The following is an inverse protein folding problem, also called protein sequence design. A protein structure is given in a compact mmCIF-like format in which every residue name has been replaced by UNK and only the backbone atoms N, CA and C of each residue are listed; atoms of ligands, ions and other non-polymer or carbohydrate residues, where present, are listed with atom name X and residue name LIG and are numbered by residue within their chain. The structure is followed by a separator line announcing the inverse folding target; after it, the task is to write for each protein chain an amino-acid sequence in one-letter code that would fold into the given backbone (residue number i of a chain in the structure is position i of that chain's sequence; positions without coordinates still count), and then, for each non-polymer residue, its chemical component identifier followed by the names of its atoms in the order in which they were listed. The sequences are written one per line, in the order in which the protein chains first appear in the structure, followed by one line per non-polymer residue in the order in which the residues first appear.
data_IF_062821925917
#
_entry.id   IF_062821925917
#
_cell.length_a   1.000
_cell.length_b   1.000
_cell.length_c   1.000
_cell.angle_alpha   90.00
_cell.angle_beta   90.00
_cell.angle_gamma   90.00
#
_symmetry.space_group_name_H-M   'P 1'
#
loop_
_entity.id
_entity.type
_entity.pdbx_description
1 polymer ?
#
# COMPACT_ATOMS: atom_id res chain seq x y z
N UNK A 1 7.42 65.49 1.47
CA UNK A 1 6.11 64.51 1.56
C UNK A 1 6.94 63.61 2.44
N UNK A 2 6.33 64.10 3.55
CA UNK A 2 6.37 62.89 4.62
C UNK A 2 5.17 61.66 4.66
N UNK A 3 5.57 60.66 4.25
CA UNK A 3 4.83 59.14 4.62
C UNK A 3 4.50 58.89 6.00
N UNK A 4 3.04 59.23 6.29
CA UNK A 4 2.53 58.94 7.88
C UNK A 4 2.24 57.24 7.51
N UNK A 5 2.89 56.57 8.60
CA UNK A 5 2.44 55.36 8.60
C UNK A 5 1.29 55.09 9.40
N UNK A 6 0.51 53.96 8.24
CA UNK A 6 -1.01 54.04 9.77
C UNK A 6 -0.60 53.41 10.69
N UNK A 7 -0.87 53.61 11.60
CA UNK A 7 -0.79 53.35 13.60
C UNK A 7 -2.03 52.33 13.81
N UNK A 8 -2.17 51.19 13.36
CA UNK A 8 -2.92 49.87 13.83
C UNK A 8 -3.06 49.78 15.03
N UNK A 9 -4.32 49.70 15.19
CA UNK A 9 -4.52 49.61 16.60
C UNK A 9 -4.56 48.07 17.17
N UNK A 10 -3.77 47.84 17.76
CA UNK A 10 -3.93 46.29 17.93
C UNK A 10 -4.71 45.59 18.94
N UNK A 11 -5.61 46.12 19.40
CA UNK A 11 -6.75 46.17 19.84
C UNK A 11 -7.61 45.55 19.28
N UNK A 12 -7.91 46.36 18.35
CA UNK A 12 -9.39 46.01 17.12
C UNK A 12 -8.89 44.71 16.36
N UNK A 13 -7.08 44.54 16.45
CA UNK A 13 -6.72 43.42 15.29
C UNK A 13 -7.50 42.03 16.11
N UNK A 14 -7.23 42.34 17.31
CA UNK A 14 -7.25 41.22 18.65
C UNK A 14 -8.60 40.66 18.59
N UNK A 15 -9.70 41.47 18.42
CA UNK A 15 -11.23 41.74 18.52
C UNK A 15 -11.72 41.11 16.93
N UNK A 16 -10.86 41.34 16.32
CA UNK A 16 -11.78 40.69 14.87
C UNK A 16 -11.15 39.08 15.27
N UNK A 17 -9.81 39.00 15.36
CA UNK A 17 -9.51 37.21 15.49
C UNK A 17 -10.38 36.81 16.14
N UNK A 18 -10.76 37.32 17.50
CA UNK A 18 -11.62 36.24 18.84
C UNK A 18 -12.89 35.78 18.05
N UNK A 19 -13.43 37.07 16.85
CA UNK A 19 -15.37 37.09 16.35
C UNK A 19 -14.35 35.96 15.67
N UNK A 20 -13.53 35.98 14.44
CA UNK A 20 -13.60 35.18 13.56
C UNK A 20 -13.53 33.37 13.88
N UNK A 21 -12.57 33.77 15.54
CA UNK A 21 -12.46 32.23 15.87
C UNK A 21 -13.93 31.45 16.38
N UNK A 22 -14.66 32.88 17.12
CA UNK A 22 -16.03 32.10 17.76
C UNK A 22 -17.36 31.58 16.69
N UNK A 23 -16.90 32.70 15.24
CA UNK A 23 -18.03 32.45 14.26
C UNK A 23 -17.60 31.26 13.27
N UNK A 24 -16.39 30.75 13.02
CA UNK A 24 -15.74 29.81 12.53
C UNK A 24 -15.40 28.48 13.29
N UNK A 25 -14.88 28.73 14.43
CA UNK A 25 -14.42 27.16 15.25
C UNK A 25 -15.15 26.24 16.03
N UNK A 26 -16.61 26.68 15.46
CA UNK A 26 -17.73 25.61 16.05
C UNK A 26 -18.60 25.15 14.95
N UNK A 27 -18.10 24.42 13.70
CA UNK A 27 -18.45 23.81 12.72
C UNK A 27 -18.39 22.58 12.75
N UNK A 28 -19.80 21.70 12.90
CA UNK A 28 -19.75 20.43 12.71
C UNK A 28 -19.39 19.38 14.16
N UNK A 29 -20.28 19.34 14.98
CA UNK A 29 -21.08 17.90 15.69
C UNK A 29 -22.20 18.24 14.65
N UNK A 30 -22.98 17.25 13.40
CA UNK A 30 -24.09 16.67 13.45
C UNK A 30 -23.89 15.05 13.68
N UNK A 31 -24.32 14.98 14.20
CA UNK A 31 -24.97 13.09 14.28
C UNK A 31 -25.77 13.02 13.14
N UNK A 32 -25.68 11.91 12.19
CA UNK A 32 -26.39 11.01 11.32
C UNK A 32 -26.09 9.99 11.48
N UNK A 33 -27.14 9.26 11.93
CA UNK A 33 -27.08 7.68 12.03
C UNK A 33 -26.90 7.39 10.72
N UNK A 34 -26.04 6.89 10.53
CA UNK A 34 -25.45 5.99 8.90
C UNK A 34 -25.61 4.30 9.71
N UNK A 35 -27.01 3.83 9.30
CA UNK A 35 -27.49 2.23 9.50
C UNK A 35 -28.69 1.74 8.38
N UNK A 36 -29.03 3.00 7.52
CA UNK A 36 -30.24 2.59 6.84
C UNK A 36 -29.88 2.85 5.03
N UNK A 37 -28.88 3.35 4.47
CA UNK A 37 -28.78 3.53 2.89
C UNK A 37 -27.52 2.59 2.62
N UNK A 38 -27.13 0.99 3.09
CA UNK A 38 -26.59 0.33 2.27
C UNK A 38 -27.05 -1.16 1.79
N UNK A 39 -28.31 -1.09 1.58
CA UNK A 39 -29.20 -2.30 0.66
C UNK A 39 -29.46 -1.75 -0.55
N UNK A 40 -29.91 -0.57 -0.79
CA UNK A 40 -30.62 -0.30 -1.88
C UNK A 40 -29.29 -0.15 -2.87
N UNK A 41 -28.34 0.41 -3.04
CA UNK A 41 -27.43 0.36 -4.33
C UNK A 41 -27.06 -1.07 -4.51
N UNK A 42 -27.37 -2.19 -3.71
CA UNK A 42 -26.89 -3.27 -3.70
C UNK A 42 -27.58 -4.35 -4.69
N UNK A 43 -29.12 -3.52 -4.66
CA UNK A 43 -30.19 -4.49 -5.60
C UNK A 43 -30.48 -3.63 -6.76
N UNK A 44 -29.60 -2.56 -7.37
CA UNK A 44 -29.90 -1.64 -8.73
C UNK A 44 -28.81 -2.30 -9.49
N UNK A 45 -28.01 -2.88 -8.68
CA UNK A 45 -26.54 -3.93 -9.97
C UNK A 45 -26.96 -5.45 -10.19
N UNK A 46 -28.47 -5.89 -9.76
CA UNK A 46 -28.67 -7.24 -10.33
C UNK A 46 -29.26 -7.23 -11.50
N UNK A 47 -30.24 -6.21 -10.93
CA UNK A 47 -31.26 -6.26 -12.63
C UNK A 47 -30.52 -5.62 -14.05
N UNK A 48 -29.46 -5.62 -14.31
CA UNK A 48 -28.37 -5.28 -15.19
C UNK A 48 -27.99 -6.63 -16.02
N UNK A 49 -27.76 -7.82 -14.90
CA UNK A 49 -27.43 -8.56 -15.74
C UNK A 49 -28.50 -10.16 -15.78
N UNK A 50 -29.49 -9.82 -15.59
CA UNK A 50 -30.88 -10.47 -16.08
C UNK A 50 -31.84 -10.51 -16.75
N UNK A 51 -31.77 -10.34 -18.13
CA UNK A 51 -32.64 -10.53 -19.07
C UNK A 51 -31.43 -11.01 -20.51
N UNK A 52 -31.35 -11.89 -21.02
CA UNK A 52 -31.40 -13.13 -21.91
C UNK A 52 -31.78 -14.23 -22.09
N UNK A 53 -33.16 -14.86 -22.92
CA UNK A 53 -33.23 -14.14 -23.97
C UNK A 53 -32.99 -15.86 -25.17
N UNK A 54 -34.11 -15.97 -24.99
CA UNK A 54 -33.99 -17.96 -25.60
C UNK A 54 -33.78 -17.25 -27.11
N UNK A 55 -33.24 -18.04 -27.72
CA UNK A 55 -32.28 -18.12 -29.11
C UNK A 55 -32.76 -19.92 -29.89
N UNK A 56 -32.88 -20.10 -30.21
CA UNK A 56 -33.56 -21.30 -30.97
C UNK A 56 -32.14 -22.14 -31.80
N UNK A 57 -31.93 -23.12 -31.58
CA UNK A 57 -31.33 -24.22 -32.14
C UNK A 57 -31.42 -24.58 -33.59
N UNK A 58 -30.72 -24.43 -34.88
CA UNK A 58 -30.15 -25.92 -35.56
C UNK A 58 -29.05 -25.95 -35.67
N UNK A 59 -28.85 -27.37 -35.58
CA UNK A 59 -28.33 -28.60 -36.33
C UNK A 59 -26.57 -28.43 -37.01
N UNK A 60 -25.70 -29.39 -36.53
CA UNK A 60 -24.65 -29.84 -37.31
C UNK A 60 -23.83 -29.46 -38.56
N UNK A 61 -22.56 -29.17 -38.76
CA UNK A 61 -22.14 -29.62 -40.09
C UNK A 61 -20.77 -29.46 -39.69
N UNK A 62 -19.54 -30.14 -40.33
CA UNK A 62 -18.12 -31.04 -39.84
C UNK A 62 -17.25 -30.82 -40.74
N UNK A 63 -16.29 -30.47 -39.51
CA UNK A 63 -14.61 -29.78 -40.03
C UNK A 63 -14.44 -29.41 -40.97
N UNK A 64 -12.92 -29.03 -41.37
CA UNK A 64 -11.81 -29.12 -40.47
C UNK A 64 -10.64 -28.33 -40.05
N UNK A 65 -9.86 -28.77 -39.36
CA UNK A 65 -8.51 -28.29 -38.51
C UNK A 65 -7.83 -27.10 -39.10
N UNK A 66 -7.92 -26.11 -38.86
CA UNK A 66 -6.52 -24.88 -38.78
C UNK A 66 -6.02 -24.30 -37.60
N UNK A 67 -4.57 -24.63 -37.56
CA UNK A 67 -3.81 -24.10 -36.91
C UNK A 67 -3.75 -22.70 -36.35
N UNK A 68 -3.54 -22.63 -34.69
CA UNK A 68 -4.01 -21.43 -33.96
C UNK A 68 -2.82 -21.56 -32.99
N UNK A 69 -1.37 -20.78 -33.76
CA UNK A 69 -0.80 -20.10 -32.72
C UNK A 69 -1.55 -18.76 -31.95
N UNK A 70 -1.79 -19.30 -31.27
CA UNK A 70 -2.01 -18.58 -30.01
C UNK A 70 -1.41 -17.87 -29.14
N UNK A 71 -1.15 -16.96 -28.64
CA UNK A 71 -0.32 -16.51 -27.51
C UNK A 71 -0.44 -17.09 -26.47
N UNK A 72 -0.19 -17.90 -25.47
CA UNK A 72 -0.34 -18.13 -24.48
C UNK A 72 -0.10 -17.38 -23.46
N UNK A 73 -1.41 -16.94 -23.19
CA UNK A 73 -1.83 -15.26 -22.23
C UNK A 73 -2.37 -16.73 -21.34
N UNK A 74 -1.18 -16.71 -20.04
CA UNK A 74 -1.47 -17.39 -19.05
C UNK A 74 -1.89 -16.30 -18.48
N UNK A 75 -3.52 -16.06 -18.14
CA UNK A 75 -3.92 -14.63 -17.37
C UNK A 75 -3.68 -16.07 -15.98
N UNK A 76 -3.20 -16.24 -15.10
CA UNK A 76 -3.30 -16.39 -13.69
C UNK A 76 -3.66 -15.20 -12.74
N UNK A 77 -4.81 -15.21 -12.77
CA UNK A 77 -5.60 -14.37 -11.76
C UNK A 77 -5.97 -15.12 -10.78
N UNK A 78 -4.69 -15.47 -9.89
CA UNK A 78 -4.96 -16.01 -8.09
C UNK A 78 -3.94 -14.09 -7.77
N UNK A 79 -4.48 -13.20 -8.39
CA UNK A 79 -3.96 -11.51 -7.92
C UNK A 79 -3.85 -12.54 -6.04
N UNK A 80 -3.04 -11.81 -5.79
CA UNK A 80 -2.48 -11.61 -4.52
C UNK A 80 -3.69 -10.11 -3.88
N UNK A 81 -4.98 -9.93 -4.25
CA UNK A 81 -6.15 -8.86 -4.76
C UNK A 81 -6.36 -8.63 -3.33
N UNK A 82 -6.74 -9.62 -2.05
CA UNK A 82 -6.54 -9.49 -0.81
C UNK A 82 -5.80 -8.52 -0.09
N UNK A 83 -4.15 -8.87 -0.99
CA UNK A 83 -3.02 -8.32 -0.07
C UNK A 83 -3.12 -6.66 -0.39
N UNK A 84 -3.08 -6.63 -1.60
CA UNK A 84 -3.37 -5.27 -2.46
C UNK A 84 -4.70 -4.34 -1.64
N UNK A 85 -5.87 -4.98 -1.41
CA UNK A 85 -7.07 -4.30 -1.08
C UNK A 85 -6.69 -3.79 0.77
N UNK A 86 -6.57 -5.12 1.35
CA UNK A 86 -6.15 -4.70 2.78
C UNK A 86 -4.67 -3.66 2.78
N UNK A 87 -3.73 -3.64 2.12
CA UNK A 87 -2.48 -2.55 1.78
C UNK A 87 -3.49 -1.12 1.96
N UNK A 88 -4.30 -1.08 1.04
CA UNK A 88 -4.98 0.03 0.52
C UNK A 88 -5.98 0.79 1.75
N UNK A 89 -6.82 -0.43 2.60
CA UNK A 89 -7.36 -0.01 3.56
C UNK A 89 -6.50 0.27 4.70
N UNK A 90 -5.34 -0.61 4.85
CA UNK A 90 -4.43 0.29 5.93
C UNK A 90 -3.69 1.28 5.94
N UNK A 91 -3.20 1.73 4.80
CA UNK A 91 -2.11 2.60 4.26
C UNK A 91 -3.47 3.99 4.28
N UNK A 92 -4.84 3.87 3.89
CA UNK A 92 -5.93 5.12 4.46
C UNK A 92 -6.18 5.38 5.50
N UNK A 93 -5.61 4.36 6.35
CA UNK A 93 -6.30 4.56 8.12
C UNK A 93 -5.03 5.14 8.82
N UNK A 94 -3.64 4.79 8.05
CA UNK A 94 -2.49 5.61 8.66
C UNK A 94 -2.52 7.05 8.65
N UNK A 95 -2.78 7.47 6.92
CA UNK A 95 -2.53 8.76 6.36
C UNK A 95 -4.17 9.73 7.37
N UNK A 96 -4.90 9.64 7.97
CA UNK A 96 -5.95 10.08 8.77
C UNK A 96 -5.61 10.23 10.21
N UNK A 97 -4.37 9.72 10.56
CA UNK A 97 -3.97 9.94 12.10
C UNK A 97 -2.61 11.21 12.01
N UNK A 98 -2.29 11.17 10.79
CA UNK A 98 -0.56 12.28 10.63
C UNK A 98 -0.68 13.34 11.06
N UNK A 99 -2.14 14.00 10.84
CA UNK A 99 -2.28 15.39 10.49
C UNK A 99 -2.62 16.34 12.47
N UNK A 100 -2.11 14.89 13.21
CA UNK A 100 -2.33 15.43 14.94
C UNK A 100 -0.93 14.49 15.58
N UNK A 101 0.10 15.41 15.50
CA UNK A 101 0.77 15.31 15.80
C UNK A 101 0.95 14.84 17.83
N UNK A 102 0.85 13.61 18.01
CA UNK A 102 1.19 13.50 19.74
C UNK A 102 -0.29 12.16 19.85
N UNK A 103 -1.24 11.83 18.98
CA UNK A 103 -1.63 10.77 19.00
C UNK A 103 -1.70 9.56 18.11
N UNK A 104 -0.54 9.29 17.55
CA UNK A 104 -0.33 8.33 16.20
C UNK A 104 -0.79 7.39 16.23
N UNK A 105 -0.20 6.65 17.07
CA UNK A 105 -0.13 5.00 17.54
C UNK A 105 -1.69 4.42 18.19
N UNK A 106 -2.16 5.13 19.39
CA UNK A 106 -3.40 4.40 19.69
C UNK A 106 -4.71 4.56 18.43
N UNK A 107 -4.48 6.19 17.59
CA UNK A 107 -5.24 6.20 16.49
C UNK A 107 -5.15 4.97 15.49
N UNK A 108 -3.64 4.65 14.73
CA UNK A 108 -3.40 3.62 14.61
C UNK A 108 -4.02 2.13 14.76
N UNK A 109 -3.74 1.82 16.24
CA UNK A 109 -4.42 1.07 17.35
C UNK A 109 -6.47 0.85 17.05
N UNK A 110 -6.72 2.02 16.98
CA UNK A 110 -7.99 2.53 17.14
C UNK A 110 -9.04 1.73 15.72
N UNK A 111 -7.39 2.54 14.55
CA UNK A 111 -8.22 2.29 13.34
C UNK A 111 -8.21 1.22 12.59
N UNK A 112 -6.87 0.07 12.81
CA UNK A 112 -6.47 -0.92 12.23
C UNK A 112 -7.50 -2.14 13.51
N UNK A 113 -7.84 -1.98 14.45
CA UNK A 113 -8.34 -2.94 15.57
C UNK A 113 -10.18 -3.26 14.41
N UNK A 114 -10.70 -2.32 14.09
CA UNK A 114 -11.82 -2.27 13.31
C UNK A 114 -11.57 -3.47 12.31
N UNK A 115 -9.86 -3.62 11.90
CA UNK A 115 -9.97 -4.04 10.47
C UNK A 115 -9.10 -5.81 11.14
N UNK A 116 -9.06 -5.47 11.98
CA UNK A 116 -8.06 -6.43 12.70
C UNK A 116 -9.07 -7.93 13.47
N UNK A 117 -9.11 -8.46 12.22
CA UNK A 117 -9.81 -10.12 12.82
C UNK A 117 -8.91 -10.60 13.55
N UNK A 118 -8.98 -10.24 15.17
CA UNK A 118 -8.96 -11.12 16.05
C UNK A 118 -7.42 -10.72 15.99
N UNK A 119 -6.46 -9.64 16.62
CA UNK A 119 -5.39 -9.03 16.93
C UNK A 119 -3.83 -9.10 15.92
N UNK A 120 -4.41 -9.75 14.12
CA UNK A 120 -3.62 -9.90 13.62
C UNK A 120 -2.62 -9.21 12.71
N UNK A 121 -3.31 -7.58 13.59
CA UNK A 121 -2.34 -6.66 13.04
C UNK A 121 -1.60 -6.06 14.12
N UNK A 122 0.15 -6.05 13.85
CA UNK A 122 0.79 -5.50 15.06
C UNK A 122 0.49 -4.73 16.06
N UNK A 123 0.98 -5.33 17.26
CA UNK A 123 0.48 -4.96 18.38
C UNK A 123 1.31 -3.40 18.73
N UNK A 124 0.81 -2.73 19.40
CA UNK A 124 0.96 -1.48 20.11
C UNK A 124 2.59 -1.99 20.57
N UNK A 125 3.28 -1.04 20.79
CA UNK A 125 5.21 -0.97 21.31
C UNK A 125 4.88 0.16 22.05
N UNK A 126 5.34 -0.12 23.23
CA UNK A 126 6.05 0.72 24.18
C UNK A 126 7.67 1.06 23.88
N UNK A 127 7.93 2.33 23.93
CA UNK A 127 9.36 2.63 24.53
C UNK A 127 9.98 2.90 23.39
N UNK A 128 11.18 3.85 23.05
CA UNK A 128 12.42 4.28 21.62
C UNK A 128 13.49 2.64 22.14
N UNK A 129 13.12 1.94 20.90
CA UNK A 129 14.09 0.89 20.44
C UNK A 129 15.46 1.68 19.96
N UNK A 130 16.91 1.52 20.83
CA UNK A 130 17.64 2.10 20.29
C UNK A 130 18.70 1.95 19.24
N UNK A 131 17.93 1.14 18.72
CA UNK A 131 18.75 0.04 17.55
C UNK A 131 17.66 0.46 16.00
N UNK A 132 16.92 1.61 16.00
CA UNK A 132 16.31 1.92 14.71
C UNK A 132 15.67 3.20 14.34
N UNK A 133 16.98 4.05 14.69
CA UNK A 133 17.04 6.17 14.37
C UNK A 133 15.61 6.54 15.08
N UNK A 134 15.48 7.71 14.78
CA UNK A 134 15.64 9.21 16.21
C UNK A 134 13.21 8.65 16.10
N UNK A 135 12.85 8.10 15.52
CA UNK A 135 11.15 8.28 15.23
C UNK A 135 10.65 7.14 15.69
N UNK A 136 11.29 5.66 15.21
CA UNK A 136 10.51 4.57 15.38
C UNK A 136 9.42 4.08 14.94
N UNK A 137 8.81 4.82 13.88
CA UNK A 137 7.86 4.62 12.88
C UNK A 137 7.88 3.54 11.60
N UNK A 138 7.60 2.91 12.02
CA UNK A 138 7.51 1.56 11.35
C UNK A 138 6.35 1.42 10.70
N UNK A 139 5.97 2.37 10.04
CA UNK A 139 4.56 2.80 9.41
C UNK A 139 4.72 1.78 8.05
N UNK A 140 5.46 1.58 7.42
CA UNK A 140 5.71 0.91 5.90
C UNK A 140 6.17 -0.25 6.35
N UNK A 141 6.44 -1.13 7.06
CA UNK A 141 6.32 -2.12 7.82
C UNK A 141 5.47 -2.55 8.00
N UNK A 142 4.82 -2.03 9.29
CA UNK A 142 3.30 -2.39 9.59
C UNK A 142 2.29 -2.68 8.45
N UNK A 143 2.34 -1.89 7.53
CA UNK A 143 1.20 -1.50 6.93
C UNK A 143 1.52 -3.02 5.64
N UNK A 144 2.88 -3.53 5.49
CA UNK A 144 3.38 -5.14 5.00
C UNK A 144 2.74 -5.70 5.74
N UNK A 145 3.33 -5.88 7.07
CA UNK A 145 2.73 -7.25 8.00
C UNK A 145 1.02 -7.30 7.72
N UNK A 146 0.53 -6.17 8.13
CA UNK A 146 -1.30 -6.33 8.44
C UNK A 146 -1.46 -6.66 7.44
N UNK A 147 -1.21 -5.93 5.61
CA UNK A 147 -1.81 -6.64 4.89
C UNK A 147 -1.45 -7.95 4.61
N UNK A 148 -0.97 -8.68 5.05
CA UNK A 148 -0.46 -9.91 4.93
C UNK A 148 -1.24 -10.74 5.96
N UNK A 149 -0.86 -10.51 6.89
CA UNK A 149 -1.85 -11.13 7.74
C UNK A 149 -3.66 -10.44 7.91
N UNK A 150 -3.71 -9.82 7.37
CA UNK A 150 -5.10 -9.46 7.49
C UNK A 150 -5.67 -10.95 5.85
N UNK A 151 -4.74 -10.72 5.02
CA UNK A 151 -4.81 -11.95 4.07
C UNK A 151 -4.65 -13.37 4.30
N UNK A 152 -4.32 -13.70 5.59
CA UNK A 152 -4.32 -14.74 5.83
C UNK A 152 -2.93 -15.33 5.99
N UNK A 153 -2.09 -14.93 5.55
CA UNK A 153 -0.46 -14.89 5.94
C UNK A 153 0.34 -14.64 6.82
N UNK A 154 0.63 -15.87 7.91
CA UNK A 154 0.75 -15.46 9.09
C UNK A 154 2.58 -15.92 8.85
N UNK A 155 3.03 -15.11 10.22
CA UNK A 155 3.92 -15.10 10.62
C UNK A 155 5.18 -14.33 10.72
N UNK A 156 4.64 -12.97 10.02
CA UNK A 156 5.28 -11.94 10.17
C UNK A 156 4.48 -11.37 11.66
N UNK A 157 5.40 -10.53 12.28
CA UNK A 157 4.79 -10.36 13.53
C UNK A 157 6.16 -8.99 14.13
N UNK A 158 5.80 -8.10 15.22
CA UNK A 158 6.69 -7.02 16.54
C UNK A 158 8.00 -7.28 15.92
N UNK A 159 8.79 -8.28 15.89
CA UNK A 159 9.98 -9.11 15.22
C UNK A 159 10.49 -8.67 14.02
N UNK A 160 9.52 -8.35 13.17
CA UNK A 160 10.10 -8.05 11.65
C UNK A 160 10.07 -6.71 11.15
N UNK A 161 9.31 -5.60 12.61
CA UNK A 161 9.21 -4.46 12.02
C UNK A 161 10.26 -3.66 11.25
N UNK A 162 11.75 -4.02 11.21
CA UNK A 162 12.79 -3.43 10.92
C UNK A 162 12.62 -3.96 9.07
N UNK A 163 13.50 -3.25 8.45
CA UNK A 163 12.99 -3.18 7.00
C UNK A 163 14.14 -4.52 7.06
N UNK A 164 15.40 -4.75 7.50
CA UNK A 164 16.17 -5.75 7.25
C UNK A 164 15.61 -7.16 7.72
N UNK A 165 15.02 -6.73 9.30
CA UNK A 165 14.38 -8.53 9.68
C UNK A 165 13.32 -8.98 8.81
N UNK A 166 12.51 -7.65 8.87
CA UNK A 166 11.46 -8.28 7.36
C UNK A 166 12.06 -8.92 6.42
N UNK A 167 12.99 -8.39 5.24
CA UNK A 167 14.00 -9.04 4.34
C UNK A 167 14.22 -10.09 4.83
N UNK A 168 14.97 -10.52 6.35
CA UNK A 168 15.24 -11.86 6.87
C UNK A 168 14.23 -12.77 6.76
N UNK A 169 13.00 -12.12 7.15
CA UNK A 169 11.73 -13.21 7.00
C UNK A 169 11.50 -14.02 5.93
N UNK A 170 11.80 -13.34 4.55
CA UNK A 170 11.06 -13.63 3.40
C UNK A 170 12.68 -14.54 2.79
N UNK A 171 13.80 -14.37 3.51
CA UNK A 171 14.40 -14.82 2.84
C UNK A 171 14.88 -16.27 3.68
N UNK A 172 14.50 -16.65 4.61
CA UNK A 172 14.55 -18.20 5.58
C UNK A 172 13.84 -18.63 4.68
N UNK A 173 14.15 -19.84 4.37
CA UNK A 173 13.52 -21.10 3.44
C UNK A 173 11.99 -21.33 4.51
N UNK A 174 11.11 -21.08 3.63
CA UNK A 174 9.76 -21.82 3.98
C UNK A 174 9.19 -22.13 2.95
N UNK A 175 7.55 -22.90 3.02
CA UNK A 175 6.76 -23.30 2.02
C UNK A 175 5.75 -21.74 1.21
N UNK A 176 6.00 -20.88 2.06
CA UNK A 176 4.55 -19.56 1.60
C UNK A 176 5.20 -18.71 0.74
N UNK A 177 6.73 -18.28 1.11
CA UNK A 177 7.11 -17.14 0.72
C UNK A 177 8.62 -17.23 -0.03
N UNK A 178 8.92 -16.53 -0.95
CA UNK A 178 10.02 -16.38 -1.71
C UNK A 178 10.20 -15.08 -1.38
N UNK A 179 12.04 -14.93 -1.73
CA UNK A 179 12.62 -13.72 -1.54
C UNK A 179 13.04 -13.93 -3.11
N UNK A 180 13.21 -12.53 -3.59
CA UNK A 180 14.33 -12.39 -4.95
C UNK A 180 14.78 -11.24 -4.65
N UNK A 181 16.33 -12.19 -4.28
CA UNK A 181 17.37 -10.51 -4.17
C UNK A 181 17.48 -9.94 -5.22
N UNK A 182 17.20 -8.71 -5.73
CA UNK A 182 17.19 -7.94 -6.73
C UNK A 182 18.91 -7.29 -7.17
N UNK A 183 19.04 -6.87 -5.60
CA UNK A 183 20.47 -6.20 -5.67
C UNK A 183 21.89 -7.42 -6.16
N UNK A 184 21.86 -8.56 -5.36
CA UNK A 184 22.53 -9.22 -5.67
C UNK A 184 22.47 -10.59 -6.42
N UNK A 185 21.29 -10.83 -7.08
CA UNK A 185 20.80 -12.02 -7.91
C UNK A 185 20.84 -11.15 -9.02
N UNK A 186 20.13 -12.46 -9.93
CA UNK A 186 19.72 -12.20 -11.24
C UNK A 186 18.34 -11.23 -11.48
N UNK A 187 18.54 -10.22 -11.59
CA UNK A 187 17.78 -9.07 -11.76
C UNK A 187 16.55 -9.38 -13.27
N UNK A 188 17.04 -9.91 -13.78
CA UNK A 188 15.86 -10.25 -14.55
C UNK A 188 14.72 -11.87 -14.54
N UNK A 189 15.18 -12.47 -14.05
CA UNK A 189 14.52 -13.62 -13.67
C UNK A 189 13.81 -13.02 -12.46
N UNK A 190 14.10 -12.37 -11.41
CA UNK A 190 13.20 -11.64 -10.48
C UNK A 190 12.50 -10.71 -11.03
N UNK A 191 12.78 -9.85 -11.83
CA UNK A 191 11.96 -8.20 -12.07
C UNK A 191 10.64 -9.68 -13.44
N UNK A 192 11.04 -10.53 -13.46
CA UNK A 192 10.03 -11.09 -14.64
C UNK A 192 8.88 -12.09 -13.44
N UNK A 193 9.46 -12.30 -12.37
CA UNK A 193 8.92 -13.25 -11.46
C UNK A 193 7.92 -11.78 -10.21
N UNK A 194 8.23 -10.89 -10.11
CA UNK A 194 7.42 -10.22 -9.61
C UNK A 194 6.14 -9.88 -9.75
N UNK A 195 5.01 -9.81 -8.95
CA UNK A 195 3.53 -9.74 -8.82
C UNK A 195 3.06 -8.77 -8.12
N UNK A 196 1.74 -7.89 -8.77
CA UNK A 196 1.03 -7.33 -8.01
C UNK A 196 0.71 -7.85 -6.31
N UNK A 197 0.72 -7.76 -5.11
CA UNK A 197 0.91 -7.83 -3.68
C UNK A 197 2.40 -8.52 -3.27
N UNK A 198 3.10 -8.44 -4.35
CA UNK A 198 4.32 -8.36 -3.35
C UNK A 198 4.73 -7.57 -2.47
N UNK A 199 5.83 -7.99 -1.20
CA UNK A 199 6.79 -6.71 -0.71
C UNK A 199 7.80 -6.26 -1.57
N UNK A 200 8.05 -5.31 -1.61
CA UNK A 200 9.30 -4.33 -2.49
C UNK A 200 10.19 -3.43 -0.89
N UNK A 201 11.46 -4.06 -0.78
CA UNK A 201 12.41 -3.26 -0.30
C UNK A 201 13.45 -2.36 -0.77
N UNK A 202 13.81 -1.47 0.25
CA UNK A 202 14.72 -0.08 -0.67
C UNK A 202 15.43 -0.19 0.80
N UNK A 203 17.09 0.27 0.45
CA UNK A 203 17.89 0.51 1.58
C UNK A 203 18.62 1.77 0.75
N UNK A 204 19.09 2.56 1.41
CA UNK A 204 20.42 3.62 1.19
C UNK A 204 21.31 3.02 0.56
N UNK A 205 22.31 2.15 1.95
CA UNK A 205 23.58 1.26 1.90
C UNK A 205 22.92 -0.17 2.14
N UNK A 206 22.47 -1.35 1.26
CA UNK A 206 22.88 -2.24 1.37
C UNK A 206 23.09 -2.98 2.70
N UNK A 207 22.53 -3.58 3.30
CA UNK A 207 22.77 -4.48 4.72
C UNK A 207 22.97 -3.36 5.64
N UNK A 208 22.99 -2.04 5.50
CA UNK A 208 23.07 -1.18 6.48
C UNK A 208 21.79 -0.11 7.16
N UNK A 209 21.53 0.21 8.38
CA UNK A 209 20.26 0.36 9.15
C UNK A 209 19.81 2.28 8.80
N UNK A 210 20.58 2.91 7.48
CA UNK A 210 20.69 3.99 7.31
C UNK A 210 20.11 4.44 5.80
N UNK A 211 18.95 4.15 6.38
CA UNK A 211 17.57 4.46 5.68
C UNK A 211 17.20 3.46 4.59
N UNK A 212 15.83 2.96 5.01
CA UNK A 212 15.13 1.63 4.40
C UNK A 212 13.48 2.00 4.66
N UNK A 213 13.23 1.18 3.41
CA UNK A 213 11.66 1.97 3.07
C UNK A 213 11.12 0.19 2.63
N UNK A 214 9.99 0.09 3.05
CA UNK A 214 9.50 -0.95 2.02
C UNK A 214 7.81 -0.71 1.75
N UNK A 215 6.94 -1.42 0.81
CA UNK A 215 5.59 -0.93 0.75
C UNK A 215 5.64 -2.35 -0.30
N UNK A 216 4.25 -2.01 -1.08
CA UNK A 216 3.24 -3.03 -1.26
C UNK A 216 3.40 -3.14 -3.06
N UNK A 217 4.22 -3.81 -3.91
CA UNK A 217 3.90 -3.62 -5.56
C UNK A 217 2.30 -3.72 -5.68
N UNK A 218 1.52 -2.63 -6.72
CA UNK A 218 0.66 -2.04 -6.42
C UNK A 218 0.26 -2.66 -7.96
N UNK A 219 1.07 -2.16 -8.61
CA UNK A 219 0.82 -2.84 -10.27
C UNK A 219 2.54 -2.83 -10.52
N UNK A 220 2.29 -3.71 -11.84
CA UNK A 220 4.14 -3.99 -12.40
C UNK A 220 3.51 -4.08 -14.24
N UNK A 221 4.58 -3.95 -14.94
CA UNK A 221 4.56 -4.31 -16.38
C UNK A 221 5.96 -3.99 -16.75
N UNK A 222 6.62 -4.90 -17.28
CA UNK A 222 7.95 -5.15 -17.78
C UNK A 222 7.89 -5.73 -19.23
N UNK A 223 8.02 -5.41 -20.10
CA UNK A 223 8.27 -5.82 -21.60
C UNK A 223 9.59 -6.99 -21.54
N UNK A 224 9.45 -7.16 -22.64
CA UNK A 224 10.82 -8.43 -23.12
C UNK A 224 11.83 -7.96 -23.07
N UNK A 225 12.29 -7.02 -23.03
CA UNK A 225 13.87 -5.93 -22.86
C UNK A 225 13.62 -5.49 -21.88
N UNK A 226 13.15 -6.25 -20.34
CA UNK A 226 13.45 -5.30 -19.31
C UNK A 226 13.00 -4.16 -18.95
N UNK A 227 12.32 -3.38 -19.70
CA UNK A 227 11.28 -2.14 -19.71
C UNK A 227 10.35 -1.95 -19.35
N UNK A 228 9.72 -0.79 -18.27
CA UNK A 228 8.58 -0.66 -17.86
C UNK A 228 8.44 0.08 -16.63
N UNK A 229 7.40 -0.29 -15.84
CA UNK A 229 7.34 0.84 -14.28
C UNK A 229 6.39 -0.39 -13.64
N UNK A 230 6.95 -0.09 -12.56
CA UNK A 230 5.93 -0.45 -11.20
C UNK A 230 5.39 0.84 -10.54
N UNK A 231 4.04 0.47 -9.72
CA UNK A 231 3.73 1.07 -9.12
C UNK A 231 3.22 0.57 -7.88
N UNK A 232 3.67 1.52 -6.42
CA UNK A 232 3.77 0.20 -5.28
C UNK A 232 3.08 1.04 -4.46
N UNK A 233 2.19 0.73 -3.35
CA UNK A 233 1.17 1.45 -2.30
C UNK A 233 2.57 1.36 -0.61
N UNK A 234 2.75 2.35 -0.29
CA UNK A 234 3.51 2.66 0.68
C UNK A 234 3.05 3.69 1.78
N UNK A 235 3.12 3.52 2.82
CA UNK A 235 3.16 4.47 4.12
C UNK A 235 4.51 5.00 4.53
N UNK A 236 4.16 6.11 5.38
CA UNK A 236 5.39 6.81 5.73
C UNK A 236 6.12 7.42 4.33
N UNK A 237 5.72 7.43 3.31
CA UNK A 237 6.45 7.92 1.92
C UNK A 237 5.33 9.48 1.85
N UNK A 238 5.90 10.41 0.68
CA UNK A 238 5.16 11.66 0.23
C UNK A 238 4.16 11.49 -0.43
N UNK A 239 4.07 10.56 -1.00
CA UNK A 239 2.99 9.71 -1.96
C UNK A 239 2.46 8.35 -1.22
N UNK A 240 0.95 8.57 -0.84
CA UNK A 240 0.57 6.79 -1.11
C UNK A 240 0.95 5.97 -2.38
N UNK A 241 1.10 6.35 -3.19
CA UNK A 241 1.08 6.10 -4.85
C UNK A 241 2.20 6.29 -4.99
N UNK A 242 3.59 5.83 -5.42
CA UNK A 242 4.65 6.14 -5.78
C UNK A 242 4.52 5.19 -7.30
N UNK A 243 5.43 6.04 -8.64
CA UNK A 243 5.41 4.98 -9.37
C UNK A 243 7.23 5.09 -9.70
N UNK A 244 7.52 4.14 -10.39
CA UNK A 244 9.16 3.61 -10.71
C UNK A 244 9.61 3.27 -11.85
N UNK A 245 10.27 3.91 -12.71
CA UNK A 245 10.63 2.80 -14.16
C UNK A 245 11.16 2.28 -13.84
N UNK A 246 11.33 1.08 -14.79
CA UNK A 246 12.33 -0.19 -14.89
C UNK A 246 12.76 0.20 -16.19
N UNK A 247 14.38 -0.57 -16.03
CA UNK A 247 15.06 0.07 -17.39
C UNK A 247 15.75 -1.43 -17.24
N UNK A 248 16.19 -2.08 -18.46
CA UNK A 248 16.98 -3.30 -18.73
C UNK A 248 17.07 -4.15 -17.22
N UNK A 249 16.21 -4.93 -16.74
CA UNK A 249 15.21 -5.19 -15.38
C UNK A 249 15.88 -4.50 -14.11
N UNK A 250 15.81 -3.16 -14.27
CA UNK A 250 16.24 -2.45 -12.80
C UNK A 250 15.53 -1.43 -12.87
N UNK A 251 15.84 -1.01 -11.32
CA UNK A 251 15.12 0.40 -11.05
C UNK A 251 15.83 1.29 -10.79
N UNK A 252 16.54 2.05 -11.63
CA UNK A 252 17.68 3.00 -11.70
C UNK A 252 17.64 4.20 -10.84
N UNK A 253 16.36 4.50 -10.91
CA UNK A 253 15.87 5.95 -10.05
C UNK A 253 14.68 5.88 -8.87
N UNK A 254 15.59 5.38 -7.90
CA UNK A 254 14.78 5.43 -6.83
C UNK A 254 14.93 6.93 -6.19
N UNK A 255 14.05 7.06 -5.01
CA UNK A 255 14.43 8.72 -4.03
C UNK A 255 15.69 8.78 -3.82
N UNK A 256 16.01 9.82 -3.42
CA UNK A 256 17.44 9.84 -2.36
C UNK A 256 18.26 8.72 -1.91
N UNK A 257 19.22 8.48 -3.12
CA UNK A 257 20.06 7.55 -2.81
C UNK A 257 19.91 6.26 -2.99
N UNK A 258 18.58 5.92 -2.66
CA UNK A 258 18.18 4.41 -2.89
C UNK A 258 18.63 3.31 -3.59
N UNK A 259 18.60 2.32 -2.81
CA UNK A 259 18.69 1.19 -4.13
C UNK A 259 17.90 -0.33 -4.31
N UNK A 260 16.89 -0.72 -4.99
CA UNK A 260 16.05 -2.12 -4.58
C UNK A 260 16.73 -2.75 -4.36
N UNK A 261 16.57 -3.35 -3.20
CA UNK A 261 17.21 -4.68 -2.44
C UNK A 261 16.42 -6.14 -2.52
N UNK A 262 15.67 -5.84 -2.73
CA UNK A 262 14.68 -6.98 -3.27
C UNK A 262 13.04 -7.16 -3.03
N UNK A 263 12.67 -8.41 -3.09
CA UNK A 263 11.16 -8.47 -3.62
C UNK A 263 10.59 -9.62 -2.49
N UNK A 264 9.43 -9.71 -1.70
CA UNK A 264 9.37 -10.25 -0.72
C UNK A 264 7.90 -10.72 -1.21
N UNK A 265 7.60 -12.04 -2.11
CA UNK A 265 6.16 -12.35 -2.61
C UNK A 265 5.73 -13.63 -1.83
N UNK A 266 4.41 -14.16 -2.33
CA UNK A 266 4.19 -15.12 -1.73
C UNK A 266 4.74 -16.60 -2.93
N UNK A 267 4.67 -17.52 -2.89
CA UNK A 267 5.22 -18.66 -3.64
C UNK A 267 6.70 -19.85 -2.82
N UNK A 268 6.48 -20.85 -3.17
CA UNK A 268 7.87 -21.28 -3.06
C UNK A 268 8.98 -20.92 -4.20
N UNK A 269 10.01 -21.77 -4.15
CA UNK A 269 11.55 -21.69 -4.51
C UNK A 269 10.66 -23.18 -5.57
#
# INVERSE_FOLDING_TARGET
MKKLKPKVNMKKLLIIICLFVLLFGFGRRNEINAQDQSSDILNEFIDIIGSGGDIDSPTNETAPDTNSNSPVGITQIETNSDIIKNAELVSANLELGSYNFGLSFDLYNRNVKQISNQYHTTPYREGAVKDVGDTGLFWCTNMVISSYSLSGYLGMGANEQGVQRMMDFWRKPNDQFIFFDHYAGDKQTNMLSIKPGCAFFMERTPGLYDGQHTGIVYTITVDSHGNGSMTTLESNSSNKINKYTIKDYDIPNLRDDYKMTGFGCIGTT
#
